data_IF_486414681996
#
_entry.id   IF_486414681996
#
_cell.length_a   1.000
_cell.length_b   1.000
_cell.length_c   1.000
_cell.angle_alpha   90.00
_cell.angle_beta   90.00
_cell.angle_gamma   90.00
#
_symmetry.space_group_name_H-M   'P 1'
#
loop_
_entity.id
_entity.type
_entity.pdbx_description
1 polymer ?
#
# COMPACT_ATOMS: atom_id res chain seq x y z
N UNK A 1 -5.88 23.91 -11.74
CA UNK A 1 -7.19 23.88 -12.33
C UNK A 1 -7.77 23.00 -11.33
N UNK A 2 -9.21 23.75 -10.50
CA UNK A 2 -9.35 23.34 -9.47
C UNK A 2 -11.03 22.89 -10.30
N UNK A 3 -10.50 21.02 -10.08
CA UNK A 3 -12.05 20.55 -10.54
C UNK A 3 -13.19 20.65 -9.34
N UNK A 4 -14.59 20.58 -9.91
CA UNK A 4 -15.48 21.32 -9.32
C UNK A 4 -16.02 20.45 -7.95
N UNK A 5 -15.26 19.73 -7.17
CA UNK A 5 -15.45 19.12 -5.36
C UNK A 5 -16.01 19.65 -4.63
N UNK A 6 -17.16 19.65 -4.24
CA UNK A 6 -18.52 19.76 -3.26
C UNK A 6 -17.13 19.74 -2.10
N UNK A 7 -16.54 21.08 -1.61
CA UNK A 7 -15.71 21.06 -0.24
C UNK A 7 -16.45 21.47 1.05
N UNK A 8 -17.38 20.62 0.79
CA UNK A 8 -18.05 20.48 2.38
C UNK A 8 -18.55 19.15 2.40
N UNK A 9 -18.00 18.22 1.45
CA UNK A 9 -18.02 16.99 1.35
C UNK A 9 -16.58 16.51 2.58
N UNK A 10 -17.07 15.78 3.52
CA UNK A 10 -15.61 15.56 4.63
C UNK A 10 -14.88 14.53 3.87
N UNK A 11 -15.32 13.97 3.04
CA UNK A 11 -14.05 13.28 1.97
C UNK A 11 -13.08 13.71 1.30
N UNK A 12 -13.64 15.04 0.60
CA UNK A 12 -13.01 15.77 -0.32
C UNK A 12 -11.59 17.09 0.12
N UNK A 13 -12.43 17.12 1.67
CA UNK A 13 -11.73 17.60 2.58
C UNK A 13 -10.40 17.11 2.96
N UNK A 14 -11.19 15.71 3.54
CA UNK A 14 -9.64 14.70 3.78
C UNK A 14 -8.88 14.41 2.70
N UNK A 15 -8.68 14.01 1.48
CA UNK A 15 -8.34 13.86 0.53
C UNK A 15 -7.72 15.39 -0.08
N UNK A 16 -8.01 16.61 -0.06
CA UNK A 16 -7.07 17.47 -0.48
C UNK A 16 -6.52 17.61 0.50
N UNK A 17 -6.67 17.58 2.24
CA UNK A 17 -5.41 17.71 2.77
C UNK A 17 -4.31 16.33 2.64
N UNK A 18 -4.73 15.32 2.60
CA UNK A 18 -3.48 14.44 2.28
C UNK A 18 -3.09 14.45 0.84
N UNK A 19 -3.76 14.92 -0.05
CA UNK A 19 -2.89 15.31 -1.13
C UNK A 19 -1.77 16.75 -0.88
N UNK A 20 -1.95 17.30 0.16
CA UNK A 20 -0.80 18.12 0.06
C UNK A 20 0.15 17.79 0.72
N UNK A 21 -0.56 16.55 2.00
CA UNK A 21 0.70 15.77 2.48
C UNK A 21 1.39 15.36 1.97
N UNK A 22 1.43 14.90 0.91
CA UNK A 22 1.88 13.81 -0.15
C UNK A 22 2.45 14.41 -1.08
N UNK A 23 1.95 15.45 -1.25
CA UNK A 23 2.51 16.30 -2.54
C UNK A 23 4.23 16.21 -2.94
N UNK A 24 4.90 15.93 -2.22
CA UNK A 24 6.27 15.58 -2.60
C UNK A 24 7.11 14.03 -1.86
N UNK A 25 7.52 13.54 -3.23
CA UNK A 25 8.42 12.43 -3.22
C UNK A 25 8.91 11.67 -1.79
N UNK A 26 8.58 10.81 -1.64
CA UNK A 26 10.13 10.05 -0.68
C UNK A 26 11.19 9.41 -1.29
N UNK A 27 12.02 8.90 -1.21
CA UNK A 27 12.70 7.50 -1.42
C UNK A 27 12.35 6.62 -1.62
N UNK A 28 11.50 6.60 -0.75
CA UNK A 28 10.50 4.73 -0.57
C UNK A 28 9.04 5.39 -0.77
N UNK A 29 8.10 5.95 -1.07
CA UNK A 29 7.30 6.37 -1.79
C UNK A 29 6.71 7.82 -2.81
N UNK A 30 5.79 7.58 -3.25
CA UNK A 30 5.37 8.88 -4.06
C UNK A 30 3.47 8.77 -4.17
N UNK A 31 2.83 9.64 -4.28
CA UNK A 31 1.34 9.31 -4.11
C UNK A 31 0.62 10.78 -5.15
N UNK A 32 -0.14 10.93 -6.02
CA UNK A 32 -0.38 11.78 -5.98
C UNK A 32 -2.15 11.58 -6.63
N UNK A 33 -3.62 12.52 -6.56
CA UNK A 33 -4.55 11.92 -7.21
C UNK A 33 -4.28 12.05 -8.84
N UNK A 34 -4.97 11.58 -9.59
CA UNK A 34 -5.19 11.90 -11.18
C UNK A 34 -5.87 13.38 -11.23
N UNK A 35 -5.66 14.22 -12.57
CA UNK A 35 -5.64 15.43 -12.68
C UNK A 35 -7.49 15.63 -12.94
N UNK A 36 -7.58 14.07 -13.32
CA UNK A 36 -9.49 15.12 -13.34
C UNK A 36 -10.15 14.68 -12.19
N UNK A 37 -9.43 13.14 -11.20
CA UNK A 37 -10.01 12.09 -10.50
C UNK A 37 -9.32 12.43 -8.99
N UNK A 38 -9.88 12.83 -7.91
CA UNK A 38 -9.33 12.90 -6.69
C UNK A 38 -9.65 11.60 -5.81
N UNK A 39 -10.89 10.37 -6.43
CA UNK A 39 -11.21 9.74 -5.82
C UNK A 39 -10.17 8.53 -6.38
N UNK A 40 -9.28 8.72 -7.07
CA UNK A 40 -8.08 7.77 -7.80
C UNK A 40 -6.83 8.51 -7.70
N UNK A 41 -6.17 7.27 -6.93
CA UNK A 41 -4.88 7.87 -7.39
C UNK A 41 -3.54 6.85 -7.72
N UNK A 42 -2.51 7.43 -8.12
CA UNK A 42 -1.62 6.35 -8.52
C UNK A 42 -0.01 6.53 -7.77
N UNK A 43 0.09 5.89 -7.27
CA UNK A 43 1.44 5.57 -6.52
C UNK A 43 2.19 4.72 -7.16
N UNK A 44 3.36 5.16 -6.57
CA UNK A 44 4.93 4.32 -6.42
C UNK A 44 5.29 3.98 -5.26
N UNK A 45 5.91 2.83 -5.10
CA UNK A 45 6.72 2.70 -3.96
C UNK A 45 8.27 1.66 -3.78
N UNK A 46 9.54 1.97 -3.26
CA UNK A 46 10.28 1.41 -3.17
C UNK A 46 9.77 -0.11 -2.85
N UNK A 47 11.15 -1.08 -2.67
CA UNK A 47 10.70 -2.60 -2.26
C UNK A 47 11.27 -2.39 -1.11
N UNK A 48 11.01 -3.24 -0.43
CA UNK A 48 11.40 -3.17 1.29
C UNK A 48 12.99 -3.88 0.98
N UNK A 49 14.02 -3.37 1.70
CA UNK A 49 14.99 -3.75 1.90
C UNK A 49 15.17 -4.93 2.63
N UNK A 50 16.36 -5.93 2.25
CA UNK A 50 16.34 -7.29 3.00
C UNK A 50 15.04 -7.96 2.58
N UNK A 51 14.62 -7.62 1.60
CA UNK A 51 13.58 -8.46 0.20
C UNK A 51 14.18 -9.04 -0.64
N UNK A 52 13.57 -10.00 -1.57
CA UNK A 52 13.41 -10.03 -2.92
C UNK A 52 12.65 -9.34 -3.50
N UNK A 53 12.38 -8.57 -3.07
CA UNK A 53 11.89 -6.67 -3.68
C UNK A 53 12.35 -5.70 -3.93
N UNK A 54 13.99 -6.23 -3.14
CA UNK A 54 14.74 -4.85 -2.68
C UNK A 54 15.07 -4.72 -4.16
N UNK A 55 15.19 -3.11 -4.41
CA UNK A 55 15.60 -2.34 -5.45
C UNK A 55 14.74 -2.42 -6.49
N UNK A 56 13.69 -2.80 -6.12
CA UNK A 56 12.55 -2.90 -7.44
C UNK A 56 11.99 -1.45 -6.86
N UNK A 57 11.14 -1.28 -8.10
CA UNK A 57 9.37 -0.27 -8.02
C UNK A 57 8.64 -0.65 -8.24
N UNK A 58 7.22 -0.45 -7.63
CA UNK A 58 5.80 -0.72 -8.05
C UNK A 58 5.22 0.41 -7.96
N UNK A 59 4.47 0.37 -9.31
CA UNK A 59 3.29 1.31 -9.32
C UNK A 59 2.04 0.86 -9.38
N UNK A 60 1.02 1.71 -8.76
CA UNK A 60 -0.20 1.03 -8.69
C UNK A 60 -1.17 2.31 -8.15
N UNK A 61 -2.15 1.87 -8.64
CA UNK A 61 -4.03 2.51 -7.84
C UNK A 61 -4.25 2.39 -6.86
N UNK A 62 -4.83 3.57 -6.33
CA UNK A 62 -5.80 3.51 -4.78
C UNK A 62 -7.16 4.11 -5.45
N UNK A 63 -8.31 3.39 -5.31
CA UNK A 63 -9.44 3.65 -5.54
C UNK A 63 -10.51 3.99 -4.59
N UNK A 64 -10.93 5.43 -4.01
CA UNK A 64 -11.61 6.01 -2.86
C UNK A 64 -12.46 5.79 -3.17
N UNK A 65 -13.82 5.00 -2.52
CA UNK A 65 -15.04 5.08 -2.09
C UNK A 65 -15.35 6.98 -2.07
N UNK A 66 -16.67 7.34 -2.53
CA UNK A 66 -17.35 8.52 -1.90
C UNK A 66 -17.47 8.51 0.11
N UNK A 67 -17.30 7.83 0.44
CA UNK A 67 -17.82 7.77 2.06
C UNK A 67 -15.93 7.99 2.91
N UNK A 68 -14.72 7.55 2.15
CA UNK A 68 -14.06 7.84 2.88
C UNK A 68 -13.70 8.94 3.66
N UNK A 69 -13.04 8.79 4.78
CA UNK A 69 -12.15 7.59 5.10
C UNK A 69 -12.97 6.85 6.10
N UNK A 70 -14.45 6.36 6.23
CA UNK A 70 -15.61 5.72 6.73
C UNK A 70 -15.27 4.37 6.31
N UNK A 71 -15.37 4.05 4.51
CA UNK A 71 -14.54 2.90 4.18
C UNK A 71 -13.56 3.12 3.82
N UNK A 72 -12.74 1.84 3.86
CA UNK A 72 -11.45 1.47 3.23
C UNK A 72 -11.17 1.73 1.47
N UNK A 73 -9.75 2.01 1.21
CA UNK A 73 -9.81 1.83 -0.37
C UNK A 73 -9.17 0.61 -0.81
N UNK A 74 -9.57 0.58 -2.24
CA UNK A 74 -9.03 -0.25 -3.15
C UNK A 74 -7.98 -0.72 -3.44
N UNK A 75 -7.34 -1.09 -3.14
CA UNK A 75 -5.75 -0.89 -4.27
C UNK A 75 -4.93 -1.61 -5.26
N UNK A 76 -4.56 -1.81 -6.01
CA UNK A 76 -4.08 -1.98 -7.31
C UNK A 76 -2.79 -2.23 -8.14
N UNK A 77 -2.40 -3.17 -7.99
CA UNK A 77 -0.70 -3.34 -8.62
C UNK A 77 -0.76 -3.03 -9.78
N UNK A 78 0.10 -2.54 -10.83
CA UNK A 78 0.12 -2.63 -12.21
C UNK A 78 1.96 -3.14 -12.75
N UNK A 79 2.50 -2.71 -11.80
CA UNK A 79 3.81 -3.30 -11.95
C UNK A 79 4.20 -4.61 -11.76
N UNK A 80 4.57 -5.61 -12.44
CA UNK A 80 4.58 -7.16 -12.55
C UNK A 80 5.40 -7.74 -11.10
N UNK A 81 5.28 -7.97 -10.38
CA UNK A 81 6.39 -8.02 -9.15
C UNK A 81 6.29 -9.54 -8.50
N UNK A 82 5.24 -10.52 -9.36
CA UNK A 82 5.27 -11.93 -8.37
C UNK A 82 4.64 -12.16 -7.16
N UNK A 83 4.13 -10.98 -6.52
CA UNK A 83 3.25 -11.37 -5.37
C UNK A 83 2.01 -10.83 -5.41
N UNK A 84 1.41 -9.98 -6.40
CA UNK A 84 0.07 -10.13 -6.15
C UNK A 84 -0.11 -9.86 -7.89
N UNK A 85 -1.39 -10.52 -7.99
CA UNK A 85 -1.59 -10.44 -9.53
C UNK A 85 -1.73 -8.50 -10.11
N UNK A 86 -1.16 -8.72 -11.16
CA UNK A 86 -1.25 -6.64 -11.66
C UNK A 86 -3.11 -6.85 -12.42
N UNK A 87 -3.04 -5.50 -12.21
CA UNK A 87 -4.95 -5.01 -13.04
C UNK A 87 -6.00 -5.52 -11.91
N UNK A 88 -5.52 -6.29 -10.43
CA UNK A 88 -7.03 -6.49 -9.67
C UNK A 88 -6.46 -6.15 -8.50
N UNK A 89 -7.57 -5.97 -7.75
CA UNK A 89 -7.89 -5.61 -6.35
C UNK A 89 -7.09 -6.45 -5.30
N UNK A 90 -5.90 -6.01 -4.77
CA UNK A 90 -5.54 -6.52 -3.53
C UNK A 90 -5.94 -6.93 -2.19
N UNK A 91 -5.98 -7.98 -1.56
CA UNK A 91 -6.55 -8.01 -0.26
C UNK A 91 -5.12 -7.83 0.34
N UNK A 92 -5.53 -6.39 1.37
CA UNK A 92 -4.51 -6.52 2.57
C UNK A 92 -5.42 -5.60 3.50
N UNK A 93 -5.50 -6.21 4.97
CA UNK A 93 -6.23 -5.88 6.08
C UNK A 93 -6.20 -4.34 6.18
N UNK A 94 -5.60 -3.67 5.52
CA UNK A 94 -6.07 -2.22 5.46
C UNK A 94 -7.00 -2.02 3.66
N UNK A 95 -6.86 -3.01 2.89
CA UNK A 95 -8.13 -2.67 2.22
C UNK A 95 -9.42 -3.07 2.38
N UNK A 96 -10.09 -2.70 1.21
CA UNK A 96 -11.73 -3.17 1.58
C UNK A 96 -12.25 -4.59 1.26
N UNK A 97 -11.39 -5.33 1.42
CA UNK A 97 -11.49 -6.74 2.07
C UNK A 97 -12.30 -7.35 3.26
N UNK A 98 -11.66 -6.38 4.10
CA UNK A 98 -12.29 -6.37 5.80
C UNK A 98 -12.32 -5.28 6.16
N UNK A 99 -13.32 -4.25 6.47
CA UNK A 99 -13.77 -3.53 6.38
C UNK A 99 -13.92 -3.45 7.62
N UNK A 100 -14.26 -4.17 8.72
CA UNK A 100 -13.79 -4.19 10.21
C UNK A 100 -12.58 -3.81 10.38
N UNK A 101 -11.70 -4.58 9.80
CA UNK A 101 -10.03 -3.92 10.35
C UNK A 101 -9.77 -2.59 9.75
N UNK A 102 -10.39 -1.83 8.79
CA UNK A 102 -10.26 -0.47 8.31
C UNK A 102 -10.43 0.20 9.94
N UNK A 103 -9.80 1.50 9.92
CA UNK A 103 -9.44 2.37 10.74
C UNK A 103 -9.37 3.62 9.97
N UNK A 104 -10.41 4.69 10.39
CA UNK A 104 -10.97 6.04 9.76
C UNK A 104 -9.57 7.06 9.80
N UNK A 105 -8.74 6.63 10.76
CA UNK A 105 -7.65 7.27 11.55
C UNK A 105 -6.50 6.87 10.31
N UNK A 106 -6.32 6.19 9.27
CA UNK A 106 -5.41 5.62 8.82
C UNK A 106 -5.34 6.44 7.36
N UNK A 107 -4.57 6.69 6.70
CA UNK A 107 -4.40 7.66 5.79
C UNK A 107 -3.67 6.61 4.29
N UNK A 108 -3.45 7.69 3.28
CA UNK A 108 -3.03 7.06 1.99
C UNK A 108 -1.98 6.92 2.34
N UNK A 109 -1.18 7.88 3.41
CA UNK A 109 0.36 7.31 3.79
C UNK A 109 0.55 6.30 4.63
N UNK A 110 -0.81 5.26 5.76
CA UNK A 110 -0.54 4.64 6.45
C UNK A 110 -0.79 3.28 5.57
N UNK A 111 -1.40 3.94 4.40
CA UNK A 111 -1.62 3.30 3.33
C UNK A 111 -0.52 2.20 2.40
N UNK A 112 0.24 3.62 1.79
CA UNK A 112 1.83 2.79 1.12
C UNK A 112 2.86 2.14 2.03
N UNK A 113 3.06 2.74 3.51
CA UNK A 113 3.75 2.12 4.14
C UNK A 113 3.15 0.91 4.67
N UNK A 114 1.83 0.33 4.57
CA UNK A 114 1.65 -1.09 4.54
C UNK A 114 1.75 -2.18 3.69
N UNK A 115 1.87 -1.29 2.55
CA UNK A 115 2.17 -1.86 1.05
C UNK A 115 3.53 -2.43 0.98
N UNK A 116 4.24 -1.48 1.56
CA UNK A 116 5.93 -2.09 1.49
C UNK A 116 5.97 -3.14 2.52
N UNK A 117 5.07 -2.62 3.71
CA UNK A 117 5.50 -3.44 5.01
C UNK A 117 5.06 -4.87 4.96
N UNK A 118 3.84 -4.92 3.85
CA UNK A 118 2.83 -6.36 3.41
C UNK A 118 3.83 -7.25 2.12
N UNK A 119 4.86 -6.53 1.65
CA UNK A 119 5.27 -6.99 0.31
C UNK A 119 6.12 -8.24 0.11
N UNK A 120 6.86 -8.10 1.92
CA UNK A 120 7.38 -9.52 1.82
C UNK A 120 6.74 -10.46 2.98
N UNK A 121 5.96 -10.01 2.70
CA UNK A 121 4.72 -11.67 4.01
C UNK A 121 4.50 -12.54 3.04
N UNK A 122 4.89 -13.89 3.75
CA UNK A 122 3.66 -15.54 2.98
C UNK A 122 2.07 -14.58 2.49
N UNK A 123 1.96 -15.34 1.16
CA UNK A 123 0.92 -14.92 0.77
C UNK A 123 -0.34 -15.41 1.06
N UNK A 124 -0.05 -16.85 2.26
CA UNK A 124 -1.44 -17.13 2.41
C UNK A 124 -2.23 -18.07 2.05
N UNK A 125 -2.12 -17.65 0.38
CA UNK A 125 -3.46 -17.63 -0.20
C UNK A 125 -4.81 -16.89 -0.76
N UNK A 126 -4.35 -15.51 -0.08
CA UNK A 126 -5.13 -14.51 -0.35
C UNK A 126 -5.72 -13.98 -1.61
N UNK A 127 -6.74 -13.34 -1.76
CA UNK A 127 -7.16 -13.20 -3.23
C UNK A 127 -6.09 -11.98 -3.55
N UNK A 128 -6.00 -12.43 -4.89
CA UNK A 128 -4.88 -11.94 -5.79
C UNK A 128 -3.54 -12.02 -5.68
N UNK A 129 -3.04 -13.07 -4.81
CA UNK A 129 -1.82 -13.23 -4.61
C UNK A 129 -0.92 -14.66 -5.88
N UNK A 130 0.14 -14.20 -5.69
CA UNK A 130 1.16 -14.95 -6.89
C UNK A 130 2.40 -15.82 -5.65
N UNK A 131 2.45 -16.87 -6.08
CA UNK A 131 3.65 -17.54 -5.22
C UNK A 131 4.72 -17.77 -6.20
N UNK A 132 5.35 -16.43 -7.02
CA UNK A 132 6.88 -17.06 -7.87
C UNK A 132 8.03 -17.23 -6.97
N UNK A 133 8.82 -17.70 -7.31
CA UNK A 133 10.46 -17.86 -6.15
C UNK A 133 10.74 -16.90 -6.38
N UNK A 134 11.68 -16.79 -5.15
CA UNK A 134 12.61 -15.45 -4.81
C UNK A 134 13.56 -14.66 -5.63
N UNK A 135 13.90 -15.89 -6.85
CA UNK A 135 14.63 -15.63 -7.93
C UNK A 135 13.86 -14.65 -9.01
N UNK A 136 12.70 -15.18 -9.10
CA UNK A 136 11.86 -14.65 -9.83
C UNK A 136 11.35 -13.19 -9.59
N UNK A 137 10.87 -13.18 -8.26
CA UNK A 137 10.75 -11.99 -7.56
C UNK A 137 11.98 -10.91 -7.56
N UNK A 138 12.76 -11.34 -7.66
CA UNK A 138 14.23 -10.60 -7.46
C UNK A 138 14.09 -10.14 -9.21
N UNK A 139 14.06 -10.58 -10.27
CA UNK A 139 14.46 -10.81 -11.75
C UNK A 139 13.21 -9.81 -12.18
N UNK A 140 12.62 -9.60 -11.39
CA UNK A 140 10.82 -8.70 -11.07
C UNK A 140 11.34 -7.50 -10.62
N UNK A 141 12.23 -7.06 -10.06
CA UNK A 141 12.64 -6.05 -9.23
C UNK A 141 13.31 -5.49 -9.75
N UNK A 142 14.25 -5.80 -10.81
CA UNK A 142 15.24 -5.75 -11.76
C UNK A 142 14.32 -5.18 -12.98
N UNK A 143 13.69 -5.64 -13.60
CA UNK A 143 12.62 -5.23 -14.54
C UNK A 143 12.08 -3.74 -14.49
N UNK A 144 11.58 -4.12 -13.15
CA UNK A 144 10.95 -2.93 -12.66
C UNK A 144 11.66 -1.28 -13.35
N UNK A 145 12.70 -1.07 -13.38
CA UNK A 145 13.51 -0.18 -13.73
C UNK A 145 13.80 0.55 -14.70
N UNK A 146 13.14 -0.34 -15.75
CA UNK A 146 13.00 0.26 -16.82
C UNK A 146 11.23 0.37 -17.18
N UNK A 147 9.83 0.00 -16.38
CA UNK A 147 8.56 0.03 -16.69
C UNK A 147 7.97 0.91 -16.70
N UNK A 148 7.54 1.47 -17.47
CA UNK A 148 6.58 2.72 -17.81
C UNK A 148 5.16 2.65 -17.67
N UNK A 149 4.55 3.58 -16.66
CA UNK A 149 2.93 3.88 -16.70
C UNK A 149 2.64 4.84 -17.62
N UNK A 150 1.43 4.25 -18.38
CA UNK A 150 1.03 5.00 -19.55
C UNK A 150 0.35 6.83 -19.20
N UNK A 151 0.32 6.57 -18.00
CA UNK A 151 -0.06 8.16 -17.76
C UNK A 151 0.62 8.77 -16.58
N UNK A 152 1.64 7.90 -16.08
CA UNK A 152 2.76 8.66 -15.47
C UNK A 152 4.33 8.34 -15.88
N UNK A 153 4.58 7.94 -16.56
CA UNK A 153 6.27 7.70 -17.52
C UNK A 153 6.64 6.83 -16.75
N UNK A 154 7.99 6.82 -16.94
CA UNK A 154 9.39 6.15 -16.22
C UNK A 154 9.04 6.09 -14.52
N UNK A 155 8.37 5.00 -14.32
CA UNK A 155 8.12 4.93 -12.50
C UNK A 155 8.96 5.09 -11.01
N UNK A 156 10.56 4.69 -11.73
CA UNK A 156 11.70 5.01 -11.35
C UNK A 156 11.75 6.92 -10.77
N UNK A 157 11.55 7.46 -12.09
CA UNK A 157 11.82 8.66 -11.50
C UNK A 157 10.64 9.70 -10.88
N UNK A 158 9.48 8.88 -10.39
CA UNK A 158 8.86 9.09 -9.28
C UNK A 158 9.31 9.59 -7.94
N UNK A 159 10.18 8.65 -8.13
CA UNK A 159 11.05 8.58 -6.07
C UNK A 159 12.11 9.61 -6.32
N UNK A 160 12.39 10.07 -5.03
CA UNK A 160 13.62 11.22 -5.25
C UNK A 160 15.00 10.15 -4.69
N UNK A 161 15.98 10.46 -5.43
CA UNK A 161 17.24 9.51 -5.55
C UNK A 161 17.93 10.11 -4.12
N UNK A 162 17.92 8.44 -3.31
CA UNK A 162 19.45 8.77 -2.76
C UNK A 162 20.68 9.58 -2.47
N UNK A 163 20.71 10.53 -1.75
CA UNK A 163 21.45 11.54 -1.84
C UNK A 163 22.83 10.28 -1.39
N UNK A 164 23.70 10.82 -2.22
CA UNK A 164 25.34 9.66 -2.08
C UNK A 164 26.11 10.09 -1.32
N UNK A 165 25.63 10.76 0.02
CA UNK A 165 26.35 11.06 1.42
C UNK A 165 25.75 10.23 2.54
N UNK A 166 25.20 9.37 2.31
CA UNK A 166 24.87 8.35 3.32
C UNK A 166 24.41 7.04 3.08
N UNK A 167 26.38 6.41 2.82
CA UNK A 167 26.50 5.31 2.92
C UNK A 167 26.84 4.78 4.80
N UNK A 168 25.47 4.35 5.12
CA UNK A 168 25.73 3.50 6.08
C UNK A 168 24.13 2.74 6.01
N UNK A 169 24.38 0.99 6.59
CA UNK A 169 23.83 0.06 6.65
C UNK A 169 22.60 0.40 7.70
N UNK A 170 22.06 1.45 7.70
CA UNK A 170 20.97 1.85 8.30
C UNK A 170 19.64 2.11 7.63
N UNK A 171 19.07 0.94 8.09
CA UNK A 171 17.42 0.61 7.32
C UNK A 171 16.96 2.22 7.54
N UNK A 172 15.96 2.16 6.14
CA UNK A 172 15.71 3.66 6.18
C UNK A 172 14.68 4.43 7.61
N UNK A 173 14.46 5.22 8.32
CA UNK A 173 13.13 5.10 8.99
C UNK A 173 11.87 5.28 8.51
N UNK A 174 11.73 4.87 7.21
CA UNK A 174 10.24 4.79 6.58
C UNK A 174 10.31 3.16 6.54
N UNK A 175 11.24 2.95 6.25
CA UNK A 175 11.27 1.01 6.56
C UNK A 175 10.83 0.69 7.56
N UNK A 176 11.87 0.64 8.64
CA UNK A 176 11.05 0.44 10.15
C UNK A 176 9.91 1.02 10.27
N UNK A 177 9.71 2.22 10.11
CA UNK A 177 8.26 2.40 10.61
C UNK A 177 6.94 1.44 9.79
N UNK A 178 7.79 1.17 8.11
CA UNK A 178 6.67 -0.04 7.48
C UNK A 178 6.58 -1.03 7.87
N UNK A 179 7.83 -1.46 8.55
CA UNK A 179 7.51 -3.09 9.15
C UNK A 179 6.98 -3.17 10.50
N UNK A 180 7.65 -1.67 11.90
CA UNK A 180 6.58 -1.90 12.20
C UNK A 180 5.36 -1.45 12.61
N UNK A 181 4.48 -0.97 11.34
CA UNK A 181 3.12 -0.63 11.33
C UNK A 181 2.43 -2.15 11.06
N UNK A 182 3.07 -2.60 9.58
CA UNK A 182 3.14 -3.83 9.21
C UNK A 182 2.63 -4.80 10.55
N UNK A 183 3.77 -4.85 11.20
CA UNK A 183 3.60 -5.91 12.73
C UNK A 183 2.39 -5.53 13.26
N UNK A 184 1.87 -4.25 13.53
CA UNK A 184 0.28 -3.40 14.77
C UNK A 184 -0.48 -4.24 13.80
N UNK A 185 -0.73 -4.12 12.44
CA UNK A 185 -1.83 -3.91 11.44
C UNK A 185 -1.95 -5.43 11.64
N UNK A 186 -0.83 -5.99 11.35
CA UNK A 186 -1.19 -7.86 11.44
C UNK A 186 -1.43 -8.38 12.53
N UNK A 187 -0.94 -7.89 13.98
CA UNK A 187 -1.30 -8.19 15.42
C UNK A 187 -2.73 -8.03 15.63
N UNK A 188 -3.16 -6.37 15.34
CA UNK A 188 -4.28 -6.17 15.48
C UNK A 188 -5.58 -7.04 14.66
N UNK A 189 -5.01 -7.44 13.31
CA UNK A 189 -5.56 -8.31 12.71
C UNK A 189 -6.42 -10.06 13.02
N UNK A 190 -4.57 -10.32 13.44
CA UNK A 190 -4.79 -11.16 14.55
C UNK A 190 -5.38 -11.95 15.29
N UNK A 191 -5.91 -10.35 16.30
CA UNK A 191 -6.51 -10.25 17.44
C UNK A 191 -7.87 -10.00 17.07
N UNK A 192 -8.37 -9.40 16.27
CA UNK A 192 -9.66 -9.32 15.85
C UNK A 192 -9.79 -10.48 15.18
N UNK A 193 -9.62 -11.45 14.44
CA UNK A 193 -9.58 -12.84 14.29
C UNK A 193 -9.94 -13.64 15.33
N UNK A 194 -9.30 -13.77 16.18
CA UNK A 194 -8.98 -14.23 17.29
C UNK A 194 -10.44 -14.34 18.31
N UNK A 195 -10.41 -12.88 18.96
CA UNK A 195 -12.03 -12.73 19.17
C UNK A 195 -13.26 -13.10 18.75
N UNK A 196 -13.27 -13.03 16.86
CA UNK A 196 -14.19 -13.13 16.17
C UNK A 196 -14.10 -14.80 16.31
N UNK A 197 -12.86 -15.97 16.59
CA UNK A 197 -12.99 -17.17 16.63
C UNK A 197 -13.52 -17.50 18.52
N UNK A 198 -13.25 -17.15 18.83
CA UNK A 198 -14.36 -17.18 20.69
C UNK A 198 -15.21 -16.83 20.77
N UNK A 199 -15.84 -15.82 19.81
CA UNK A 199 -17.23 -14.83 20.04
C UNK A 199 -18.23 -16.69 19.12
N UNK A 200 -17.29 -17.34 17.87
CA UNK A 200 -18.29 -17.59 16.88
C UNK A 200 -18.36 -18.84 17.11
N UNK A 201 -17.64 -19.54 18.46
CA UNK A 201 -17.89 -21.10 18.32
C UNK A 201 -17.99 -20.84 20.00
N UNK A 202 -18.98 -20.56 20.98
CA UNK A 202 -19.23 -21.25 22.44
C UNK A 202 -19.11 -22.65 21.94
N UNK A 203 -17.62 -23.20 22.99
CA UNK A 203 -17.89 -24.17 23.11
C UNK A 203 -18.67 -25.08 23.81
N UNK A 204 -19.53 -25.76 23.31
CA UNK A 204 -20.80 -26.41 23.81
C UNK A 204 -20.53 -27.43 24.65
N UNK A 205 -18.72 -27.70 25.65
CA UNK A 205 -18.90 -28.54 26.53
C UNK A 205 -17.67 -27.27 27.57
N UNK A 206 -18.00 -26.14 27.80
CA UNK A 206 -17.90 -25.64 28.93
C UNK A 206 -18.89 -25.67 29.83
N UNK A 207 -18.07 -26.69 31.39
CA UNK A 207 -18.92 -26.90 32.25
C UNK A 207 -20.21 -25.55 32.83
#
# INVERSE_FOLDING_TARGET
MASSYNMRSPAVKRLMKEAQELKEATEEYFAQPLEDNLFEWHFTVKGPSDSEFEEGFYHGRIILPTEYPMKPPSIIILTPNGRFEINKKICLSISGHHPESWQPSWSIRTALLAIIGFMPTESLGAIGSLNYSAEERRALALKSHSWQCPSCGLIKNLLKEKSANSLSEEESEANKEAKELAKQICFKVFIDYLVVLVFINPDPFLP
#
